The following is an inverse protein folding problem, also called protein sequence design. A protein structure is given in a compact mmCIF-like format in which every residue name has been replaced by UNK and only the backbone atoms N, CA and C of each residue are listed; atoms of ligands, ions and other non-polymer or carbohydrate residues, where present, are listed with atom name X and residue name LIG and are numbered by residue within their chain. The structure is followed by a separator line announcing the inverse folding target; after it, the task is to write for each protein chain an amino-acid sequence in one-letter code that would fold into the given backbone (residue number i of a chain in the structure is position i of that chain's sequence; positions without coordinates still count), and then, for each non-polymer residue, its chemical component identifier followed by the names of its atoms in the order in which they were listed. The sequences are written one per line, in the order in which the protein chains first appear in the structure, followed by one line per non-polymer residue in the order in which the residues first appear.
data_IF_764396442622
#
_entry.id   IF_764396442622
#
_cell.length_a   1.000
_cell.length_b   1.000
_cell.length_c   1.000
_cell.angle_alpha   90.00
_cell.angle_beta   90.00
_cell.angle_gamma   90.00
#
_symmetry.space_group_name_H-M   'P 1'
#
loop_
_entity.id
_entity.type
_entity.pdbx_description
1 polymer ?
#
# COMPACT_ATOMS: atom_id res chain seq x y z
N UNK A 1 -18.66 -5.50 13.25
CA UNK A 1 -17.38 -5.41 13.45
C UNK A 1 -16.69 -4.26 13.29
N UNK A 2 -17.42 -3.31 12.21
CA UNK A 2 -16.74 -1.95 11.91
C UNK A 2 -16.53 -0.91 13.22
N UNK A 3 -17.11 -0.83 13.93
CA UNK A 3 -17.17 -0.18 15.48
C UNK A 3 -15.80 -0.68 15.76
N UNK A 4 -15.78 -1.78 15.44
CA UNK A 4 -14.39 -2.88 16.72
C UNK A 4 -13.49 -2.28 15.86
N UNK A 5 -13.31 -2.47 14.94
CA UNK A 5 -12.00 -2.33 13.82
C UNK A 5 -11.48 -0.95 13.99
N UNK A 6 -12.82 0.19 13.81
CA UNK A 6 -12.36 1.40 14.53
C UNK A 6 -11.86 1.70 15.66
N UNK A 7 -12.29 1.11 16.54
CA UNK A 7 -11.82 1.22 17.67
C UNK A 7 -10.53 0.76 18.27
N UNK A 8 -9.80 -0.32 17.67
CA UNK A 8 -9.06 -1.14 17.58
C UNK A 8 -7.45 -0.07 16.89
N UNK A 9 -7.81 0.93 15.33
CA UNK A 9 -7.17 1.75 15.15
C UNK A 9 -7.28 3.07 16.22
N UNK A 10 -8.01 3.44 16.53
CA UNK A 10 -8.13 4.28 17.23
C UNK A 10 -6.78 4.57 18.30
N UNK A 11 -6.76 2.92 18.82
CA UNK A 11 -6.04 2.50 20.26
C UNK A 11 -4.22 2.02 20.03
N UNK A 12 -4.35 1.44 18.78
CA UNK A 12 -3.21 1.03 18.14
C UNK A 12 -2.59 1.63 17.21
N UNK A 13 -2.94 2.44 16.27
CA UNK A 13 -2.73 2.99 15.04
C UNK A 13 -1.80 1.93 14.38
N UNK A 14 -1.70 2.16 12.77
CA UNK A 14 -1.56 3.49 12.20
C UNK A 14 -3.25 3.39 11.45
N UNK A 15 -3.87 4.50 11.14
CA UNK A 15 -5.29 4.55 11.11
C UNK A 15 -5.44 3.96 9.32
N UNK A 16 -4.58 4.24 8.90
CA UNK A 16 -4.38 4.32 7.16
C UNK A 16 -4.71 2.63 6.66
N UNK A 17 -4.42 1.74 7.68
CA UNK A 17 -4.50 0.55 7.68
C UNK A 17 -5.99 -0.10 7.25
N UNK A 18 -7.10 0.79 7.82
CA UNK A 18 -8.02 -0.03 8.23
C UNK A 18 -8.93 -0.04 7.02
N UNK A 19 -8.97 0.32 5.94
CA UNK A 19 -9.52 -0.09 4.61
C UNK A 19 -9.24 -1.02 3.62
N UNK A 20 -7.74 -1.73 4.31
CA UNK A 20 -7.56 -3.17 3.79
C UNK A 20 -8.28 -3.90 5.11
N UNK A 21 -7.97 -3.57 6.17
CA UNK A 21 -8.29 -4.93 7.14
C UNK A 21 -9.48 -5.21 6.83
N UNK A 22 -10.93 -4.28 6.78
CA UNK A 22 -11.99 -3.98 6.07
C UNK A 22 -11.81 -5.04 4.88
N UNK A 23 -11.70 -4.83 4.15
CA UNK A 23 -11.85 -5.10 2.98
C UNK A 23 -10.94 -7.07 3.23
N UNK A 24 -10.55 -7.19 4.22
CA UNK A 24 -9.64 -8.61 3.72
C UNK A 24 -10.95 -9.68 4.76
N UNK A 25 -11.23 -8.96 5.52
CA UNK A 25 -12.93 -9.29 5.99
C UNK A 25 -13.78 -9.36 5.68
N UNK A 26 -14.52 -8.40 4.85
CA UNK A 26 -15.50 -8.69 3.90
C UNK A 26 -15.02 -9.56 2.62
N UNK A 27 -14.03 -10.03 2.28
CA UNK A 27 -13.89 -11.22 1.35
C UNK A 27 -13.67 -12.37 1.80
N UNK A 28 -13.38 -12.23 3.28
CA UNK A 28 -13.51 -13.73 3.96
C UNK A 28 -14.64 -14.05 4.77
N UNK A 29 -15.20 -13.20 4.78
CA UNK A 29 -16.48 -13.14 5.86
C UNK A 29 -17.34 -13.18 5.25
N UNK A 30 -17.97 -12.37 4.35
CA UNK A 30 -18.97 -11.57 3.47
C UNK A 30 -18.50 -11.64 2.09
N UNK A 31 -18.32 -12.90 1.65
CA UNK A 31 -18.17 -13.31 0.11
C UNK A 31 -19.39 -12.83 -0.50
N UNK A 32 -19.55 -12.43 -1.38
CA UNK A 32 -20.42 -12.04 -2.93
C UNK A 32 -21.81 -11.28 -1.66
N UNK A 33 -21.28 -10.35 -0.60
CA UNK A 33 -22.86 -9.75 0.52
C UNK A 33 -22.86 -10.61 0.54
N UNK A 34 -23.00 -12.16 0.78
CA UNK A 34 -23.50 -13.51 2.07
C UNK A 34 -22.32 -13.52 2.95
N UNK A 35 -22.96 -13.66 4.22
CA UNK A 35 -22.16 -14.55 5.05
C UNK A 35 -21.45 -15.56 4.77
N UNK A 36 -20.29 -15.92 5.25
CA UNK A 36 -19.93 -17.41 4.70
C UNK A 36 -20.17 -18.50 5.76
N UNK A 37 -20.59 -19.43 5.03
CA UNK A 37 -20.68 -20.58 5.63
C UNK A 37 -19.77 -21.44 6.08
N UNK A 38 -18.12 -21.23 6.09
CA UNK A 38 -16.94 -21.86 6.84
C UNK A 38 -17.53 -21.70 8.57
N UNK A 39 -17.90 -22.94 9.00
CA UNK A 39 -17.91 -22.71 10.50
C UNK A 39 -16.44 -22.38 11.34
N UNK A 40 -15.22 -22.96 10.79
CA UNK A 40 -14.26 -21.73 11.34
C UNK A 40 -14.24 -20.41 11.41
N UNK A 41 -14.59 -19.84 10.64
CA UNK A 41 -14.25 -18.62 10.00
C UNK A 41 -15.22 -18.23 11.35
N UNK A 42 -16.37 -18.53 11.15
CA UNK A 42 -17.60 -18.44 12.13
C UNK A 42 -17.53 -18.26 13.74
N UNK A 43 -16.79 -19.36 13.75
CA UNK A 43 -16.22 -19.55 15.36
C UNK A 43 -14.92 -18.74 15.90
N UNK A 44 -13.76 -18.07 15.09
CA UNK A 44 -12.73 -17.57 15.22
C UNK A 44 -13.10 -16.11 14.89
N UNK A 45 -13.97 -15.31 14.69
CA UNK A 45 -14.40 -13.80 13.90
C UNK A 45 -13.03 -13.34 14.61
N UNK A 46 -13.56 -12.92 15.86
CA UNK A 46 -12.59 -12.20 16.86
C UNK A 46 -11.28 -12.06 16.26
N UNK A 47 -10.53 -13.48 16.72
CA UNK A 47 -9.71 -13.87 16.44
C UNK A 47 -8.56 -13.67 14.92
N UNK A 48 -10.17 -14.07 14.30
CA UNK A 48 -9.34 -13.63 12.70
C UNK A 48 -9.09 -12.10 12.47
N UNK A 49 -10.39 -11.43 13.08
CA UNK A 49 -9.90 -9.51 12.93
C UNK A 49 -8.69 -9.43 13.50
N UNK A 50 -7.86 -9.73 14.50
CA UNK A 50 -6.72 -9.48 15.21
C UNK A 50 -5.88 -9.84 14.50
N UNK A 51 -5.91 -10.97 13.46
CA UNK A 51 -5.23 -11.62 13.00
C UNK A 51 -4.26 -11.06 11.54
N UNK A 52 -5.62 -10.55 10.87
CA UNK A 52 -6.01 -9.35 9.88
C UNK A 52 -5.22 -8.29 10.04
N UNK A 53 -5.51 -7.58 11.06
CA UNK A 53 -5.07 -6.51 11.86
C UNK A 53 -3.41 -6.43 11.77
N UNK A 54 -2.99 -7.61 12.33
CA UNK A 54 -2.03 -8.07 12.40
C UNK A 54 -0.97 -8.08 11.23
N UNK A 55 -1.64 -9.04 10.34
CA UNK A 55 -0.71 -8.92 9.22
C UNK A 55 -0.47 -7.39 8.47
N UNK A 56 -1.77 -6.79 7.98
CA UNK A 56 -1.51 -5.26 7.61
C UNK A 56 -0.72 -4.56 8.41
N UNK A 57 -1.12 -4.70 9.46
CA UNK A 57 -0.03 -3.78 10.46
C UNK A 57 1.85 -4.17 9.93
N UNK A 58 2.01 -5.56 10.17
CA UNK A 58 3.54 -6.18 9.96
C UNK A 58 3.81 -5.84 8.62
N UNK A 59 3.13 -5.80 7.45
CA UNK A 59 3.35 -5.36 5.74
C UNK A 59 4.06 -4.20 5.74
N UNK A 60 2.65 -3.33 6.41
CA UNK A 60 3.32 -1.82 6.03
C UNK A 60 4.19 -1.02 7.41
N UNK A 61 4.05 -2.04 8.59
CA UNK A 61 5.23 -1.57 9.60
C UNK A 61 7.10 -1.58 9.20
N UNK A 62 6.94 -3.22 8.54
CA UNK A 62 8.11 -3.46 8.09
C UNK A 62 8.11 -3.75 6.73
N UNK A 63 8.15 -2.75 5.48
CA UNK A 63 8.16 -2.78 4.22
C UNK A 63 9.98 -3.75 4.03
N UNK A 64 9.89 -5.20 3.40
CA UNK A 64 10.91 -5.24 3.04
C UNK A 64 12.15 -4.87 4.09
N UNK A 65 12.07 -5.08 5.22
CA UNK A 65 12.86 -5.11 6.43
C UNK A 65 12.89 -6.07 7.66
N UNK A 66 13.48 -6.90 7.82
CA UNK A 66 13.56 -7.62 9.07
C UNK A 66 12.73 -7.01 10.27
N UNK A 67 12.15 -8.45 10.63
CA UNK A 67 10.81 -8.33 11.37
C UNK A 67 11.34 -7.69 13.28
N UNK A 68 11.11 -6.91 13.35
CA UNK A 68 11.78 -6.93 15.17
C UNK A 68 10.83 -8.01 15.92
N UNK A 69 11.12 -8.67 16.67
CA UNK A 69 10.31 -10.28 17.25
C UNK A 69 9.57 -9.62 18.18
N UNK A 70 10.52 -8.59 18.88
CA UNK A 70 9.76 -8.21 20.38
C UNK A 70 9.31 -7.08 20.30
N UNK A 71 9.27 -6.66 19.22
CA UNK A 71 7.79 -5.50 18.89
C UNK A 71 6.74 -5.97 18.40
N UNK A 72 7.03 -6.85 17.53
CA UNK A 72 5.75 -7.72 16.89
C UNK A 72 4.95 -8.59 17.94
N UNK A 73 5.94 -9.72 18.89
CA UNK A 73 5.17 -9.85 20.77
C UNK A 73 4.36 -8.68 20.89
N UNK A 74 5.31 -7.54 21.37
CA UNK A 74 4.19 -6.69 21.87
C UNK A 74 3.35 -6.00 21.56
N UNK A 75 2.89 -6.11 20.21
CA UNK A 75 2.24 -5.75 19.20
C UNK A 75 1.11 -6.71 19.50
N UNK A 76 1.01 -7.94 19.21
CA UNK A 76 0.57 -9.03 19.51
C UNK A 76 -0.51 -9.30 21.15
N UNK A 77 0.13 -9.08 22.17
CA UNK A 77 0.03 -8.40 23.39
C UNK A 77 -0.91 -7.33 23.27
N UNK A 78 -0.88 -6.52 22.91
CA UNK A 78 -1.27 -4.96 22.52
C UNK A 78 -3.13 -5.43 21.77
N UNK A 79 -2.67 -6.45 20.49
CA UNK A 79 -4.13 -6.23 20.17
C UNK A 79 -5.07 -7.21 20.96
N UNK A 80 -4.64 -8.68 21.66
CA UNK A 80 -5.32 -8.99 22.25
C UNK A 80 -6.45 -8.08 23.00
N UNK A 81 -5.56 -7.21 24.36
CA UNK A 81 -5.71 -6.29 25.38
C UNK A 81 -6.82 -5.62 24.23
N UNK A 82 -6.11 -4.90 23.50
CA UNK A 82 -7.79 -3.96 22.86
C UNK A 82 -8.54 -4.24 22.85
N UNK A 83 -8.53 -5.46 22.20
CA UNK A 83 -9.64 -6.66 21.33
C UNK A 83 -10.92 -6.87 22.54
N UNK A 84 -10.31 -7.15 23.87
CA UNK A 84 -11.39 -7.39 24.96
C UNK A 84 -11.57 -6.29 25.76
N UNK A 85 -10.91 -5.07 25.24
CA UNK A 85 -11.46 -3.18 25.90
C UNK A 85 -12.37 -2.57 25.25
N UNK A 86 -12.29 -3.19 23.59
CA UNK A 86 -13.42 -3.33 23.03
C UNK A 86 -14.96 -3.63 22.77
N UNK A 87 -14.66 -4.98 23.66
CA UNK A 87 -15.75 -5.75 23.80
C UNK A 87 -16.85 -4.51 24.81
N UNK A 88 -15.95 -4.24 26.07
CA UNK A 88 -16.43 -2.98 27.30
C UNK A 88 -16.59 -2.21 26.91
N UNK A 89 -16.30 -1.39 26.17
CA UNK A 89 -16.23 -0.12 25.79
C UNK A 89 -17.11 0.41 24.12
N UNK A 90 -17.27 -0.72 23.61
CA UNK A 90 -17.86 -0.59 21.92
C UNK A 90 -18.94 -0.60 22.51
N UNK A 91 -20.50 1.00 22.37
CA UNK A 91 -21.34 1.03 22.04
C UNK A 91 -21.50 0.73 20.59
N UNK A 92 -22.65 -0.07 20.19
CA UNK A 92 -22.92 -0.20 19.07
C UNK A 92 -24.70 0.43 18.80
N UNK A 93 -24.30 1.79 18.06
CA UNK A 93 -25.38 2.38 17.81
C UNK A 93 -26.20 2.41 16.69
N UNK A 94 -27.54 2.25 15.97
CA UNK A 94 -27.74 1.76 15.00
C UNK A 94 -28.51 2.61 14.94
N UNK A 95 -28.54 3.49 13.22
CA UNK A 95 -29.35 4.37 12.75
C UNK A 95 -30.82 4.31 11.86
N UNK A 96 -31.85 3.43 12.88
CA UNK A 96 -32.96 3.23 11.68
C UNK A 96 -33.43 4.89 11.46
N UNK A 97 -33.80 4.70 9.95
CA UNK A 97 -33.45 5.59 8.92
C UNK A 97 -34.67 6.82 8.86
N UNK A 98 -34.97 6.97 10.54
CA UNK A 98 -35.93 7.98 10.86
C UNK A 98 -35.03 8.57 12.03
N UNK A 99 -33.67 9.07 12.00
CA UNK A 99 -33.10 9.76 12.68
C UNK A 99 -33.18 9.10 14.37
N UNK A 100 -33.63 8.30 14.32
CA UNK A 100 -33.39 7.52 16.00
C UNK A 100 -32.61 6.51 15.89
N UNK A 101 -31.49 6.71 17.21
CA UNK A 101 -30.58 6.15 17.34
C UNK A 101 -31.07 4.78 18.36
N UNK A 102 -31.21 3.73 18.15
CA UNK A 102 -31.64 2.65 19.37
C UNK A 102 -30.66 1.94 19.63
N UNK A 103 -30.33 1.73 20.75
CA UNK A 103 -29.09 1.05 21.15
C UNK A 103 -29.66 -0.59 20.54
N UNK A 104 -29.24 -1.30 19.82
CA UNK A 104 -29.59 -2.37 19.29
C UNK A 104 -28.97 -3.54 20.41
N UNK A 105 -29.78 -4.44 20.50
CA UNK A 105 -29.82 -5.63 21.70
C UNK A 105 -28.04 -5.90 21.65
N UNK A 106 -27.39 -5.41 22.55
CA UNK A 106 -25.91 -5.96 22.53
C UNK A 106 -25.90 -7.12 22.44
N UNK A 107 -26.13 -7.61 22.72
CA UNK A 107 -26.21 -9.68 22.93
C UNK A 107 -26.48 -10.06 21.04
N UNK A 108 -27.03 -9.21 20.43
CA UNK A 108 -26.64 -9.68 19.23
C UNK A 108 -25.84 -9.43 18.26
N UNK A 109 -25.31 -8.08 18.92
CA UNK A 109 -24.29 -7.70 18.12
C UNK A 109 -22.79 -8.06 18.31
N UNK A 110 -23.06 -8.75 19.45
CA UNK A 110 -21.57 -9.71 20.27
C UNK A 110 -21.88 -10.87 19.58
N UNK A 111 -22.97 -11.57 19.07
CA UNK A 111 -23.39 -12.81 18.92
C UNK A 111 -21.99 -13.26 17.71
N UNK A 112 -21.20 -14.46 18.08
CA UNK A 112 -19.86 -15.15 17.83
C UNK A 112 -18.79 -14.64 18.43
N UNK A 113 -18.60 -13.50 18.91
CA UNK A 113 -17.89 -12.77 20.34
C UNK A 113 -17.39 -13.87 20.84
N UNK A 114 -16.21 -14.87 21.01
CA UNK A 114 -15.75 -15.32 22.42
C UNK A 114 -14.73 -14.67 22.63
N UNK A 115 -14.47 -15.09 23.69
CA UNK A 115 -12.47 -14.44 24.69
C UNK A 115 -11.64 -14.60 23.77
N UNK A 116 -11.23 -13.48 23.18
CA UNK A 116 -10.35 -14.36 22.69
C UNK A 116 -8.50 -14.12 23.43
N UNK A 117 -7.69 -15.29 23.59
CA UNK A 117 -6.98 -15.57 23.87
C UNK A 117 -5.43 -15.44 22.86
N UNK A 118 -4.35 -15.31 23.10
CA UNK A 118 -3.13 -14.71 22.68
C UNK A 118 -2.88 -16.25 21.66
N UNK A 119 -3.20 -17.46 21.86
CA UNK A 119 -3.15 -18.80 21.37
C UNK A 119 -4.24 -18.71 20.22
N UNK A 120 -5.33 -18.04 20.50
CA UNK A 120 -6.33 -18.51 19.20
C UNK A 120 -5.88 -17.31 17.89
N UNK A 121 -5.57 -15.90 18.60
CA UNK A 121 -4.52 -15.05 17.87
C UNK A 121 -3.72 -15.84 16.97
N UNK A 122 -2.54 -16.73 17.48
CA UNK A 122 -1.38 -17.14 16.59
C UNK A 122 -2.12 -18.59 15.75
N UNK A 123 -3.19 -19.08 16.12
CA UNK A 123 -3.98 -20.05 15.45
C UNK A 123 -4.62 -19.68 14.77
N UNK A 124 -5.31 -18.28 14.17
CA UNK A 124 -5.65 -17.58 13.18
C UNK A 124 -4.77 -17.02 12.03
N UNK A 125 -3.65 -16.61 12.86
CA UNK A 125 -2.60 -15.92 11.74
C UNK A 125 -2.03 -17.37 11.08
N UNK A 126 -2.07 -18.14 11.62
CA UNK A 126 -1.46 -19.24 10.84
C UNK A 126 -1.89 -20.08 9.78
N UNK A 127 -3.46 -20.27 10.29
CA UNK A 127 -4.89 -20.00 9.75
C UNK A 127 -4.50 -19.62 8.00
N UNK A 128 -4.59 -18.23 8.23
CA UNK A 128 -4.52 -17.30 7.30
C UNK A 128 -3.34 -17.40 6.20
N UNK A 129 -2.53 -17.80 6.93
CA UNK A 129 -1.14 -18.46 5.83
C UNK A 129 -1.42 -19.73 5.23
N UNK A 130 -1.89 -20.53 5.74
CA UNK A 130 -2.80 -22.00 4.96
C UNK A 130 -3.45 -21.93 4.22
N UNK A 131 -4.60 -20.97 3.88
CA UNK A 131 -6.03 -21.04 3.27
C UNK A 131 -6.23 -20.46 2.08
N UNK A 132 -5.32 -19.88 1.72
CA UNK A 132 -5.02 -19.29 0.16
C UNK A 132 -5.60 -18.00 0.27
N UNK A 133 -5.87 -17.58 1.51
CA UNK A 133 -6.68 -15.88 1.52
C UNK A 133 -5.70 -14.63 1.19
N UNK A 134 -4.59 -15.09 1.05
CA UNK A 134 -3.47 -14.50 0.70
C UNK A 134 -3.48 -14.09 -0.83
N UNK A 135 -3.86 -15.16 -1.50
CA UNK A 135 -4.09 -14.81 -3.04
C UNK A 135 -5.18 -14.02 -3.61
N UNK A 136 -6.06 -14.05 -2.66
CA UNK A 136 -7.65 -12.75 -3.08
C UNK A 136 -6.67 -11.28 -2.70
N UNK A 137 -7.69 -10.63 -3.67
CA UNK A 137 -7.12 -9.36 -4.28
C UNK A 137 -6.81 -8.27 -3.22
N UNK A 138 -7.46 -8.43 -1.68
CA UNK A 138 -7.36 -7.36 -0.71
C UNK A 138 -5.79 -7.91 -0.16
N UNK A 139 -5.17 -9.06 -0.21
CA UNK A 139 -3.58 -9.21 0.17
C UNK A 139 -2.81 -7.99 -0.73
N UNK A 140 -2.93 -8.06 -2.36
CA UNK A 140 -2.07 -7.16 -2.99
C UNK A 140 -2.20 -5.60 -2.41
N UNK A 141 -3.41 -5.35 -2.03
CA UNK A 141 -3.59 -3.77 -1.19
C UNK A 141 -2.53 -3.70 0.20
N UNK A 142 -1.66 -4.49 0.55
CA UNK A 142 -1.12 -4.69 1.68
C UNK A 142 0.27 -3.99 0.74
N UNK A 143 0.53 -4.79 -0.89
CA UNK A 143 1.75 -4.40 -0.59
C UNK A 143 1.84 -2.95 -1.39
N UNK A 144 0.50 -2.27 -2.06
CA UNK A 144 0.22 -1.02 -2.45
C UNK A 144 0.39 -0.62 -1.06
N UNK A 145 -0.18 -0.35 -0.52
CA UNK A 145 -0.07 0.52 0.94
C UNK A 145 0.97 0.60 1.63
N UNK A 146 1.98 -0.53 1.46
CA UNK A 146 3.60 -0.66 2.22
C UNK A 146 4.64 0.13 1.03
N UNK A 147 4.39 0.36 -0.34
CA UNK A 147 4.97 1.29 -1.47
C UNK A 147 4.55 2.54 -1.04
N UNK A 148 3.13 2.73 -0.76
CA UNK A 148 2.45 3.95 -0.29
C UNK A 148 3.40 4.74 1.05
N UNK A 149 3.97 3.99 1.64
CA UNK A 149 4.36 4.53 3.20
C UNK A 149 5.69 4.84 2.82
N UNK A 150 6.60 3.59 2.19
CA UNK A 150 8.15 4.07 1.51
C UNK A 150 7.84 5.12 0.66
N UNK A 151 6.79 5.60 -0.24
CA UNK A 151 7.91 6.73 -0.78
C UNK A 151 7.27 8.23 -0.29
N UNK A 152 6.64 7.81 0.78
CA UNK A 152 6.21 9.01 1.84
C UNK A 152 7.57 9.46 2.88
N UNK A 153 7.80 8.79 3.10
CA UNK A 153 9.08 8.28 3.98
C UNK A 153 10.66 8.99 2.92
N UNK A 154 10.34 8.15 1.99
CA UNK A 154 11.34 8.79 0.77
C UNK A 154 11.56 10.47 0.65
N UNK A 155 9.67 10.79 0.34
CA UNK A 155 9.73 11.72 0.03
C UNK A 155 10.10 12.94 1.61
N UNK A 156 9.71 12.70 2.57
CA UNK A 156 9.72 13.14 4.00
C UNK A 156 11.52 13.46 3.78
N UNK A 157 12.64 12.59 4.17
CA UNK A 157 14.08 12.80 4.06
C UNK A 157 14.81 13.37 2.65
N UNK A 158 13.85 13.58 1.82
CA UNK A 158 14.42 14.42 0.86
C UNK A 158 13.86 16.06 0.71
N UNK A 159 13.37 16.65 1.90
CA UNK A 159 12.76 17.39 2.02
C UNK A 159 13.47 18.28 3.36
N UNK A 160 13.98 17.24 4.24
CA UNK A 160 14.67 17.29 5.89
C UNK A 160 16.28 17.69 5.68
N UNK A 161 16.82 16.97 4.45
CA UNK A 161 18.38 17.35 3.96
C UNK A 161 18.26 18.87 3.49
N UNK A 162 17.00 19.58 3.12
CA UNK A 162 16.66 20.44 2.21
C UNK A 162 16.52 21.79 2.83
N UNK A 163 16.66 22.21 4.39
CA UNK A 163 15.93 23.74 4.88
C UNK A 163 16.69 23.95 6.08
N UNK A 164 17.78 24.21 6.46
CA UNK A 164 17.86 25.12 7.86
C UNK A 164 17.52 26.00 7.20
N UNK A 165 15.67 26.64 8.17
CA UNK A 165 15.40 27.80 7.90
C UNK A 165 14.43 28.20 8.26
N UNK A 166 14.42 28.62 10.05
CA UNK A 166 12.89 29.33 10.99
C UNK A 166 11.98 29.82 10.18
N UNK A 167 10.79 29.37 10.28
CA UNK A 167 9.53 30.04 10.67
C UNK A 167 8.55 29.40 10.93
N UNK A 168 8.18 29.51 12.38
CA UNK A 168 6.52 29.85 12.11
C UNK A 168 5.10 28.59 12.71
N UNK A 169 4.82 28.39 13.87
CA UNK A 169 3.71 27.49 14.00
C UNK A 169 2.64 28.73 13.45
N UNK A 170 1.36 28.09 12.58
CA UNK A 170 0.83 28.99 12.97
C UNK A 170 -0.67 27.98 12.53
N UNK A 171 -1.70 27.69 13.82
CA UNK A 171 -2.76 26.89 13.97
C UNK A 171 -4.12 27.99 12.93
N UNK A 172 -4.60 27.40 12.45
CA UNK A 172 -5.29 28.12 11.43
C UNK A 172 -6.85 26.97 11.85
N UNK A 173 -7.68 27.51 12.51
CA UNK A 173 -9.31 26.94 12.55
C UNK A 173 -10.06 26.65 11.71
N UNK A 174 -10.64 25.20 11.72
CA UNK A 174 -11.55 25.31 10.71
C UNK A 174 -12.68 26.36 10.39
N UNK A 175 -12.67 25.84 9.27
CA UNK A 175 -14.11 26.91 8.48
C UNK A 175 -14.24 26.56 7.28
N UNK A 176 -15.26 26.00 7.33
CA UNK A 176 -16.17 25.62 5.85
C UNK A 176 -16.47 26.52 4.92
N UNK A 177 -16.87 26.16 3.81
CA UNK A 177 -16.99 27.28 2.42
C UNK A 177 -16.48 27.53 1.76
N UNK A 178 -16.67 26.85 0.70
CA UNK A 178 -16.99 26.91 -0.63
C UNK A 178 -15.66 28.07 -1.78
N UNK A 179 -14.61 27.21 -1.76
CA UNK A 179 -13.68 27.48 -3.17
C UNK A 179 -12.92 26.20 -3.84
N UNK A 180 -13.78 26.12 -5.04
CA UNK A 180 -12.97 25.38 -5.59
C UNK A 180 -11.68 25.93 -6.38
N UNK A 181 -10.81 25.51 -5.01
CA UNK A 181 -9.17 25.66 -5.41
C UNK A 181 -8.80 24.15 -6.10
N UNK A 182 -8.90 24.43 -7.38
CA UNK A 182 -8.15 23.99 -8.30
C UNK A 182 -7.00 24.09 -8.09
N UNK A 183 -6.37 23.50 -7.14
CA UNK A 183 -4.80 23.44 -6.81
C UNK A 183 -4.08 22.89 -8.26
N UNK A 184 -3.82 23.58 -9.37
CA UNK A 184 -3.38 23.41 -10.23
C UNK A 184 -1.59 22.99 -9.89
N UNK A 185 -1.98 21.33 -9.76
CA UNK A 185 -1.03 20.60 -9.73
C UNK A 185 0.25 20.38 -10.95
N UNK A 186 1.10 21.68 -10.56
CA UNK A 186 2.50 21.31 -11.23
C UNK A 186 3.09 19.94 -11.52
N UNK A 187 2.65 19.17 -12.34
CA UNK A 187 2.56 17.92 -12.49
C UNK A 187 4.12 17.41 -13.27
N UNK A 188 4.96 18.81 -13.39
CA UNK A 188 6.20 18.75 -13.29
C UNK A 188 7.20 19.06 -12.62
N UNK A 189 7.57 18.95 -11.26
CA UNK A 189 8.47 19.99 -10.72
C UNK A 189 8.86 19.82 -11.69
N UNK A 190 10.98 20.98 -11.33
CA UNK A 190 11.86 21.95 -11.84
C UNK A 190 12.49 20.86 -12.53
N UNK A 191 12.88 19.66 -11.65
CA UNK A 191 13.53 18.67 -11.50
C UNK A 191 13.05 17.92 -13.14
N UNK A 192 11.91 17.41 -13.31
CA UNK A 192 11.08 16.76 -13.93
C UNK A 192 10.95 17.43 -15.29
N UNK A 193 10.94 18.98 -15.52
CA UNK A 193 10.85 19.74 -16.51
C UNK A 193 12.32 19.63 -17.12
N UNK A 194 13.53 19.79 -16.47
CA UNK A 194 14.90 19.40 -17.11
C UNK A 194 14.61 18.28 -18.11
N UNK A 195 14.60 17.21 -16.83
CA UNK A 195 14.90 15.85 -17.47
C UNK A 195 14.08 15.78 -18.92
N UNK A 196 12.88 16.54 -19.16
CA UNK A 196 11.86 16.68 -19.93
C UNK A 196 12.62 17.28 -21.35
N UNK A 197 12.95 18.19 -20.68
CA UNK A 197 13.43 19.25 -22.05
C UNK A 197 14.90 18.51 -22.47
N UNK A 198 15.32 17.91 -21.77
CA UNK A 198 16.99 17.05 -21.98
C UNK A 198 16.27 15.75 -23.49
N UNK A 199 15.04 14.84 -22.78
CA UNK A 199 14.36 14.30 -23.88
C UNK A 199 13.58 14.61 -25.43
N UNK A 200 13.45 15.91 -25.13
CA UNK A 200 12.54 16.57 -26.00
C UNK A 200 13.35 17.03 -27.14
N UNK A 201 14.61 17.15 -26.38
CA UNK A 201 15.63 18.09 -27.51
C UNK A 201 16.67 16.36 -27.99
N UNK A 202 16.81 15.42 -27.68
CA UNK A 202 16.96 14.03 -28.03
C UNK A 202 16.37 13.95 -28.87
N UNK A 203 14.53 13.63 -29.13
CA UNK A 203 13.80 12.97 -30.01
C UNK A 203 13.98 13.77 -31.12
N UNK A 204 13.72 15.00 -30.91
CA UNK A 204 13.90 16.26 -31.67
C UNK A 204 14.68 16.21 -32.89
N UNK A 205 16.24 15.97 -32.32
CA UNK A 205 17.36 15.67 -33.09
C UNK A 205 17.34 14.37 -33.77
N UNK A 206 16.74 13.10 -33.23
CA UNK A 206 16.70 12.01 -34.07
C UNK A 206 15.36 12.15 -34.93
N UNK A 207 14.50 12.91 -35.06
CA UNK A 207 13.34 13.03 -36.06
C UNK A 207 14.14 13.62 -36.76
N UNK A 208 14.96 15.10 -36.70
CA UNK A 208 15.61 15.72 -38.18
C UNK A 208 16.51 14.52 -38.61
N UNK A 209 17.29 13.82 -37.69
CA UNK A 209 17.87 13.25 -38.38
C UNK A 209 17.51 11.93 -39.40
N UNK A 210 16.46 11.44 -39.75
CA UNK A 210 15.25 10.63 -39.59
C UNK A 210 14.46 11.12 -41.01
N UNK A 211 14.71 13.17 -40.60
CA UNK A 211 13.76 13.75 -42.21
C UNK A 211 14.77 13.96 -42.96
N UNK A 212 16.26 14.04 -42.27
CA UNK A 212 17.42 14.21 -43.84
C UNK A 212 18.20 12.73 -43.79
N UNK A 213 17.57 12.53 -45.11
CA UNK A 213 18.53 10.79 -45.73
C UNK A 213 19.89 11.35 -45.85
N UNK A 214 19.79 12.89 -46.23
CA UNK A 214 21.11 13.20 -47.19
C UNK A 214 22.76 13.33 -46.65
N UNK A 215 22.88 13.53 -44.88
CA UNK A 215 23.49 13.19 -44.27
C UNK A 215 24.71 11.97 -44.17
N UNK A 216 23.97 11.31 -44.34
CA UNK A 216 24.84 9.79 -43.89
C UNK A 216 25.54 8.78 -45.30
N UNK A 217 25.76 9.31 -46.24
CA UNK A 217 26.13 9.07 -47.31
C UNK A 217 27.47 10.32 -48.20
N UNK A 218 28.33 10.25 -46.95
CA UNK A 218 29.83 11.02 -47.44
C UNK A 218 31.13 10.48 -46.87
N UNK A 219 31.16 8.90 -47.00
CA UNK A 219 32.59 8.32 -46.86
C UNK A 219 32.59 7.28 -47.92
N UNK A 220 33.14 8.09 -49.08
CA UNK A 220 33.55 7.83 -50.16
C UNK A 220 34.99 7.18 -49.60
N UNK A 221 35.38 6.00 -49.60
CA UNK A 221 36.88 5.55 -49.74
C UNK A 221 37.17 5.61 -51.35
N UNK A 222 38.18 5.78 -51.62
CA UNK A 222 39.06 5.86 -53.17
C UNK A 222 39.66 4.34 -53.44
N UNK A 223 39.13 3.34 -54.70
CA UNK A 223 39.29 2.55 -54.86
C UNK A 223 40.72 2.31 -55.78
N UNK A 224 41.62 1.52 -55.39
CA UNK A 224 42.72 1.67 -56.68
C UNK A 224 43.71 1.05 -55.98
N UNK A 225 44.44 0.13 -56.78
CA UNK A 225 44.54 -0.60 -57.63
C UNK A 225 44.71 -2.52 -57.63
N UNK A 226 44.34 -3.43 -58.30
CA UNK A 226 44.43 -5.05 -58.53
C UNK A 226 45.75 -4.77 -58.35
N UNK A 227 46.24 -6.22 -57.80
CA UNK A 227 47.49 -6.72 -58.31
C UNK A 227 46.97 -8.49 -57.78
N UNK A 228 47.61 -9.23 -59.45
CA UNK A 228 46.95 -10.47 -59.38
C UNK A 228 47.35 -11.56 -58.35
N UNK A 229 46.99 -13.03 -58.33
CA UNK A 229 47.28 -13.91 -57.15
C UNK A 229 48.29 -14.57 -58.21
N UNK A 230 49.50 -15.13 -57.63
CA UNK A 230 50.17 -15.73 -57.74
C UNK A 230 50.16 -17.44 -56.71
N UNK A 231 50.15 -18.12 -57.41
CA UNK A 231 50.09 -19.45 -57.18
C UNK A 231 51.07 -20.09 -56.38
N UNK A 232 51.01 -20.70 -55.58
CA UNK A 232 51.73 -21.35 -54.75
C UNK A 232 51.45 -23.07 -54.74
N UNK A 233 51.86 -23.42 -55.73
CA UNK A 233 51.65 -24.62 -55.80
C UNK A 233 52.49 -25.45 -54.94
N UNK A 234 52.02 -26.77 -53.99
CA UNK A 234 53.18 -27.27 -52.90
C UNK A 234 54.27 -28.25 -54.09
N UNK A 235 55.39 -28.33 -53.39
CA UNK A 235 55.44 -29.89 -53.76
C UNK A 235 56.97 -29.63 -52.54
N UNK A 236 56.86 -30.75 -51.87
CA UNK A 236 57.92 -31.74 -50.87
C UNK A 236 58.96 -31.20 -50.24
#
# INVERSE_FOLDING_TARGET
MKPTLRFLLKELGPSHIGPVVMSGIESIVVRHGKWTEDEWVNANLVSLMGALYLFVWRGVTWPGTDIDEGEYVAMRKKVVMTLKKAREQVKVTVELGNGKEEEEDNEKVWEGWGDVKLKDLNLATLHIGTSGWLEMDWAAGVEDLARTVLDKEDQDAAFEDGQGGANKVEVVRVGQGDSMFQDRYDYLGERKQKEYAIWKQGILKKIKALENPAASSTTATPRGKRKAPEANMDMD
#
